data_IF_375878865077
#
_entry.id   IF_375878865077
#
_cell.length_a   1.000
_cell.length_b   1.000
_cell.length_c   1.000
_cell.angle_alpha   90.00
_cell.angle_beta   90.00
_cell.angle_gamma   90.00
#
_symmetry.space_group_name_H-M   'P 1'
#
loop_
_entity.id
_entity.type
_entity.pdbx_description
1 polymer ?
#
# COMPACT_ATOMS: atom_id res chain seq x y z
N UNK A 1 1.14 -20.57 18.26
CA UNK A 1 2.40 -20.52 17.00
C UNK A 1 3.20 -21.52 17.25
N UNK A 2 4.48 -22.22 16.55
CA UNK A 2 4.92 -22.91 16.60
C UNK A 2 6.77 -22.76 16.81
N UNK A 3 6.80 -22.13 15.45
CA UNK A 3 8.31 -21.30 14.78
C UNK A 3 7.64 -19.51 14.34
N UNK A 4 9.07 -19.19 14.22
CA UNK A 4 8.85 -17.53 13.16
C UNK A 4 9.46 -17.84 12.09
N UNK A 5 8.91 -17.70 10.67
CA UNK A 5 9.43 -17.63 9.58
C UNK A 5 9.51 -16.38 8.83
N UNK A 6 11.00 -16.31 8.48
CA UNK A 6 10.98 -15.23 7.34
C UNK A 6 11.72 -15.74 6.61
N UNK A 7 10.98 -16.00 5.46
CA UNK A 7 11.11 -16.43 4.24
C UNK A 7 12.64 -16.01 3.15
N UNK A 8 13.37 -16.60 2.82
CA UNK A 8 14.83 -16.32 2.40
C UNK A 8 14.62 -16.68 0.97
N UNK A 9 14.93 -15.68 -0.04
CA UNK A 9 14.66 -15.41 -1.40
C UNK A 9 13.72 -14.77 -2.13
N UNK A 10 12.54 -14.30 -0.49
CA UNK A 10 11.50 -13.13 -1.25
C UNK A 10 12.51 -11.82 -0.97
N UNK A 11 12.47 -11.31 -2.26
CA UNK A 11 13.37 -9.51 -2.16
C UNK A 11 12.74 -9.02 -1.04
N UNK A 12 12.81 -8.75 0.03
CA UNK A 12 12.37 -7.98 1.52
C UNK A 12 13.06 -6.33 0.83
N UNK A 13 13.43 -6.51 0.47
CA UNK A 13 14.10 -4.95 -0.24
C UNK A 13 14.29 -4.41 1.33
N UNK A 14 13.82 -3.01 1.23
CA UNK A 14 14.28 -2.31 2.69
C UNK A 14 13.42 -2.72 3.84
N UNK A 15 12.70 -3.77 3.56
CA UNK A 15 12.15 -3.82 4.81
C UNK A 15 12.36 -5.20 5.65
N UNK A 16 13.43 -5.58 4.85
CA UNK A 16 14.39 -7.20 5.55
C UNK A 16 14.70 -6.72 6.98
N UNK A 17 15.10 -5.79 7.17
CA UNK A 17 15.57 -4.90 8.01
C UNK A 17 14.66 -4.78 9.23
N UNK A 18 13.73 -4.66 9.38
CA UNK A 18 11.93 -4.57 10.03
C UNK A 18 11.41 -5.77 10.01
N UNK A 19 11.38 -6.63 9.36
CA UNK A 19 11.17 -7.67 9.27
C UNK A 19 11.93 -8.41 9.89
N UNK A 20 13.14 -8.92 10.47
CA UNK A 20 14.18 -9.18 11.35
C UNK A 20 14.12 -8.49 12.57
N UNK A 21 13.91 -7.85 12.69
CA UNK A 21 13.49 -6.35 13.94
C UNK A 21 12.45 -7.24 14.92
N UNK A 22 10.75 -7.02 13.93
CA UNK A 22 9.96 -7.56 14.22
C UNK A 22 10.13 -9.13 14.76
N UNK A 23 10.51 -9.75 14.08
CA UNK A 23 10.99 -11.39 14.46
C UNK A 23 11.55 -11.77 15.75
N UNK A 24 12.88 -10.86 15.96
CA UNK A 24 13.32 -11.08 16.93
C UNK A 24 12.73 -10.30 18.02
N UNK A 25 11.57 -9.31 17.76
CA UNK A 25 11.28 -8.62 19.15
C UNK A 25 9.75 -10.09 19.46
N UNK A 26 9.16 -10.46 18.59
CA UNK A 26 8.15 -11.60 18.97
C UNK A 26 8.67 -12.66 19.42
N UNK A 27 9.93 -13.48 19.11
CA UNK A 27 10.85 -14.28 19.39
C UNK A 27 11.44 -14.33 20.90
N UNK A 28 11.87 -12.72 21.54
CA UNK A 28 12.17 -12.58 22.74
C UNK A 28 11.02 -12.58 23.64
N UNK A 29 9.50 -11.93 22.98
CA UNK A 29 8.63 -11.50 23.88
C UNK A 29 8.18 -13.07 24.30
N UNK A 30 8.00 -14.53 23.15
CA UNK A 30 7.14 -15.67 23.19
C UNK A 30 8.21 -16.82 23.41
N UNK A 31 9.20 -16.77 23.27
CA UNK A 31 10.32 -18.12 22.68
C UNK A 31 10.46 -18.43 21.82
N UNK A 32 9.41 -18.11 20.94
CA UNK A 32 9.77 -18.66 19.45
C UNK A 32 10.74 -18.94 18.32
N UNK A 33 11.36 -20.02 18.37
CA UNK A 33 12.63 -20.06 17.15
C UNK A 33 12.24 -19.19 16.28
N UNK A 34 13.19 -18.42 15.33
CA UNK A 34 13.35 -17.77 14.20
C UNK A 34 14.00 -19.12 12.80
N UNK A 35 12.99 -19.32 12.00
CA UNK A 35 14.00 -19.71 10.80
C UNK A 35 13.85 -19.20 9.83
N UNK A 36 14.40 -19.47 8.38
CA UNK A 36 15.01 -18.43 7.54
C UNK A 36 14.29 -19.35 6.06
N UNK A 37 13.49 -20.87 6.01
CA UNK A 37 13.49 -21.27 5.11
C UNK A 37 12.26 -21.37 4.71
N UNK A 38 11.71 -21.49 3.17
CA UNK A 38 10.04 -21.06 2.68
C UNK A 38 9.72 -22.18 1.91
N UNK A 39 10.47 -23.56 1.87
CA UNK A 39 10.14 -25.09 1.44
C UNK A 39 9.40 -25.84 2.47
N UNK A 40 9.67 -25.41 3.75
CA UNK A 40 8.83 -26.24 4.92
C UNK A 40 8.08 -25.01 5.78
N UNK A 41 7.60 -23.98 5.30
CA UNK A 41 6.60 -23.57 5.77
C UNK A 41 5.19 -24.03 6.21
N UNK A 42 4.28 -24.43 7.28
CA UNK A 42 3.18 -25.26 7.82
C UNK A 42 2.43 -24.22 8.54
N UNK A 43 1.07 -25.32 8.92
CA UNK A 43 0.36 -24.98 9.61
C UNK A 43 0.76 -24.74 11.00
N UNK A 44 0.72 -23.39 11.86
CA UNK A 44 1.37 -23.07 12.97
C UNK A 44 2.40 -22.56 13.04
N UNK A 45 2.86 -22.22 11.96
CA UNK A 45 3.78 -21.18 11.68
C UNK A 45 3.34 -19.82 11.61
N UNK A 46 4.88 -18.71 12.48
CA UNK A 46 4.07 -17.32 11.91
C UNK A 46 5.54 -16.72 11.05
N UNK A 47 4.66 -16.50 9.65
CA UNK A 47 5.19 -16.11 8.90
C UNK A 47 5.87 -14.54 8.78
N UNK A 48 6.68 -14.09 8.55
CA UNK A 48 6.91 -12.20 8.59
C UNK A 48 7.27 -12.40 6.76
N UNK A 49 6.22 -11.51 6.57
CA UNK A 49 6.86 -10.62 5.40
C UNK A 49 7.06 -9.69 5.05
N UNK A 50 7.88 -9.08 4.20
CA UNK A 50 8.44 -7.61 3.82
C UNK A 50 8.02 -7.16 2.87
N UNK A 51 7.06 -5.95 2.30
CA UNK A 51 6.92 -5.50 0.93
C UNK A 51 5.95 -5.95 -0.09
N UNK A 52 5.03 -6.13 -0.24
CA UNK A 52 3.92 -6.44 -1.79
C UNK A 52 4.71 -5.83 -2.82
N UNK A 53 5.99 -5.36 -2.43
CA UNK A 53 7.01 -4.57 -3.85
C UNK A 53 6.80 -5.14 -5.11
N UNK A 54 5.64 -5.34 -5.49
CA UNK A 54 5.89 -5.58 -7.10
C UNK A 54 7.16 -6.85 -7.37
N UNK A 55 6.90 -8.36 -7.11
CA UNK A 55 6.50 -9.33 -7.51
C UNK A 55 6.01 -10.47 -7.32
N UNK A 56 5.47 -11.18 -8.70
CA UNK A 56 4.31 -11.85 -9.12
C UNK A 56 4.59 -13.27 -7.58
N UNK A 57 5.31 -13.33 -6.73
CA UNK A 57 5.93 -14.09 -5.73
C UNK A 57 4.58 -13.52 -4.72
N UNK A 58 4.30 -12.28 -4.25
CA UNK A 58 3.30 -11.89 -2.90
C UNK A 58 1.71 -12.71 -2.62
N UNK A 59 1.56 -12.12 -3.96
CA UNK A 59 -0.34 -12.77 -4.25
C UNK A 59 -0.16 -14.21 -3.95
N UNK A 60 0.60 -14.99 -5.01
CA UNK A 60 1.44 -16.36 -4.96
C UNK A 60 1.43 -17.00 -3.53
N UNK A 61 2.14 -16.15 -2.44
CA UNK A 61 2.30 -16.78 -1.51
C UNK A 61 1.44 -16.37 -0.21
N UNK A 62 0.43 -15.49 -0.53
CA UNK A 62 -0.91 -14.98 -0.14
C UNK A 62 -2.35 -15.71 0.07
N UNK A 63 -2.50 -16.21 -1.59
CA UNK A 63 -3.22 -17.02 -1.68
C UNK A 63 -3.24 -18.61 -1.23
N UNK A 64 -1.65 -18.85 -1.33
CA UNK A 64 -1.21 -19.99 -1.12
C UNK A 64 -0.98 -20.60 0.61
N UNK A 65 -1.03 -19.19 1.75
CA UNK A 65 -1.47 -19.27 3.08
C UNK A 65 -2.69 -19.21 3.66
N UNK A 66 -3.27 -18.29 2.68
CA UNK A 66 -5.20 -18.53 2.97
C UNK A 66 -6.03 -20.05 2.95
N UNK A 67 -5.19 -20.71 1.84
CA UNK A 67 -5.59 -21.71 1.59
C UNK A 67 -4.80 -23.10 2.32
N UNK A 68 -3.76 -22.64 2.95
CA UNK A 68 -3.35 -23.48 4.09
C UNK A 68 -2.73 -23.29 5.58
N UNK A 69 -4.17 -22.54 5.99
CA UNK A 69 -4.21 -22.11 7.05
C UNK A 69 -3.16 -21.29 7.88
N UNK A 70 -2.25 -20.48 7.11
CA UNK A 70 -1.20 -19.95 7.51
C UNK A 70 -0.86 -18.81 7.88
N UNK A 71 -0.48 -18.30 8.66
CA UNK A 71 -0.82 -16.66 9.63
C UNK A 71 0.55 -16.06 9.07
N UNK A 72 0.20 -15.02 8.81
CA UNK A 72 1.17 -14.04 7.96
C UNK A 72 1.54 -12.65 8.46
N UNK A 73 2.35 -12.11 8.93
CA UNK A 73 2.43 -10.60 9.45
C UNK A 73 3.27 -10.03 7.75
N UNK A 74 2.38 -9.21 7.57
CA UNK A 74 2.86 -8.19 6.46
C UNK A 74 3.52 -7.03 6.93
N UNK A 75 4.77 -6.72 6.55
CA UNK A 75 5.24 -5.35 7.11
C UNK A 75 5.75 -4.35 5.91
N UNK A 76 5.09 -3.27 5.39
CA UNK A 76 5.46 -2.68 4.48
C UNK A 76 5.51 -0.96 4.58
N UNK A 77 6.08 0.07 4.22
CA UNK A 77 5.91 1.41 4.16
C UNK A 77 4.41 1.73 4.63
N UNK A 78 4.50 2.78 5.73
CA UNK A 78 3.22 3.43 6.23
C UNK A 78 2.83 4.55 5.18
N UNK A 79 1.83 4.46 5.30
CA UNK A 79 1.01 5.70 4.49
C UNK A 79 1.58 7.44 4.47
N UNK A 80 1.92 7.63 5.68
CA UNK A 80 2.14 9.13 5.92
C UNK A 80 4.12 9.18 6.19
N UNK A 81 4.86 10.07 6.05
CA UNK A 81 6.36 10.75 5.94
C UNK A 81 7.23 9.05 5.70
N UNK A 82 6.69 8.26 4.72
CA UNK A 82 7.13 7.23 4.09
C UNK A 82 8.63 7.09 4.36
N UNK A 83 8.84 8.45 3.49
CA UNK A 83 10.55 8.89 3.04
C UNK A 83 11.62 9.15 4.39
N UNK A 84 10.99 9.98 5.81
CA UNK A 84 12.09 10.38 6.95
C UNK A 84 11.20 11.12 7.78
N UNK A 85 11.20 10.25 9.31
CA UNK A 85 11.28 8.89 9.44
C UNK A 85 10.27 7.90 8.52
N UNK A 86 11.06 6.46 8.39
CA UNK A 86 10.31 5.53 7.61
C UNK A 86 9.38 4.74 8.65
N UNK A 87 7.95 5.39 8.65
CA UNK A 87 6.86 4.75 9.53
C UNK A 87 6.62 3.15 9.06
N UNK A 88 6.32 1.73 9.57
CA UNK A 88 5.88 1.11 8.71
C UNK A 88 4.84 0.34 8.93
N UNK A 89 3.98 0.29 8.27
CA UNK A 89 2.59 -0.59 8.27
C UNK A 89 2.51 -2.07 8.85
N UNK A 90 1.85 -2.55 9.36
CA UNK A 90 2.57 -4.15 9.94
C UNK A 90 0.04 -4.47 9.79
N UNK A 91 -0.05 -5.34 8.82
CA UNK A 91 -0.88 -6.24 9.26
C UNK A 91 -0.72 -7.72 9.67
N UNK A 92 -1.87 -8.00 9.60
CA UNK A 92 -1.86 -9.50 9.66
C UNK A 92 -3.05 -10.34 8.74
N UNK A 93 -3.04 -11.37 8.17
CA UNK A 93 -3.36 -12.11 7.48
C UNK A 93 -4.00 -11.51 6.29
N UNK A 94 -3.59 -10.21 5.71
CA UNK A 94 -3.61 -8.66 4.75
C UNK A 94 -2.91 -8.23 4.44
N UNK A 95 -3.02 -8.17 3.37
CA UNK A 95 -2.00 -7.20 2.33
C UNK A 95 -1.84 -5.38 3.09
N UNK A 96 -3.17 -5.11 2.88
CA UNK A 96 -3.95 -3.56 3.38
C UNK A 96 -4.87 -4.11 4.44
N UNK A 97 -5.29 -2.69 5.39
CA UNK A 97 -5.83 -2.49 6.08
C UNK A 97 -7.25 -3.02 5.29
N UNK A 98 -7.93 -3.84 5.38
CA UNK A 98 -9.36 -3.58 4.94
C UNK A 98 -10.34 -2.86 5.65
N UNK A 99 -10.27 -3.20 6.93
CA UNK A 99 -11.17 -2.96 7.69
C UNK A 99 -10.67 -2.32 8.97
N UNK A 100 -10.96 -0.94 9.14
CA UNK A 100 -10.75 -0.39 10.69
C UNK A 100 -11.91 0.00 11.72
N UNK A 101 -11.80 -1.45 12.19
CA UNK A 101 -12.50 -1.76 13.53
C UNK A 101 -12.14 -0.60 14.69
N UNK A 102 -12.88 -0.13 15.10
CA UNK A 102 -13.23 0.51 16.53
C UNK A 102 -12.50 1.88 16.77
N UNK A 103 -12.85 2.28 18.25
CA UNK A 103 -12.62 3.87 18.18
C UNK A 103 -10.95 4.20 18.10
N UNK A 104 -10.83 5.21 17.11
CA UNK A 104 -9.06 5.87 17.31
C UNK A 104 -8.82 7.01 17.87
N UNK A 105 -7.77 6.77 18.95
CA UNK A 105 -7.39 8.15 19.33
C UNK A 105 -6.77 9.09 18.56
N UNK A 106 -6.61 10.54 18.48
CA UNK A 106 -5.39 11.65 17.71
C UNK A 106 -4.53 11.01 17.83
N UNK A 107 -4.27 10.91 19.26
CA UNK A 107 -2.75 10.49 19.67
C UNK A 107 -1.50 10.50 18.93
N UNK A 108 -1.73 9.13 18.33
CA UNK A 108 -0.96 8.35 16.96
C UNK A 108 -1.14 9.43 16.12
N UNK A 109 -2.01 10.23 15.44
CA UNK A 109 -1.75 11.32 14.49
C UNK A 109 -0.74 12.25 14.42
N UNK A 110 -1.30 12.45 16.02
CA UNK A 110 -0.56 14.29 16.39
C UNK A 110 0.84 13.66 16.46
N UNK A 111 1.21 12.53 17.04
CA UNK A 111 2.49 12.16 16.57
C UNK A 111 3.35 12.59 15.10
N UNK A 112 2.82 12.45 14.21
CA UNK A 112 3.20 12.51 13.00
C UNK A 112 3.21 13.84 12.45
N UNK A 113 2.70 15.13 13.21
CA UNK A 113 2.96 16.12 13.26
C UNK A 113 2.73 16.54 12.03
N UNK A 114 1.72 15.86 11.45
CA UNK A 114 1.01 16.12 9.68
C UNK A 114 0.11 17.37 9.92
N UNK A 115 0.71 18.61 9.04
CA UNK A 115 -0.34 19.45 8.16
C UNK A 115 -1.19 19.25 7.45
N UNK A 116 -2.60 18.74 7.38
CA UNK A 116 -3.71 19.03 6.56
C UNK A 116 -4.11 20.07 5.95
N UNK A 117 -4.12 20.21 4.31
CA UNK A 117 -4.25 22.35 4.02
C UNK A 117 -5.92 21.45 4.36
N UNK A 118 -6.14 22.91 4.02
CA UNK A 118 -8.53 22.77 3.83
C UNK A 118 -8.45 22.49 2.84
N UNK A 119 -9.96 22.01 2.35
CA UNK A 119 -10.29 21.36 1.02
C UNK A 119 -10.30 22.32 0.00
N UNK A 120 -9.86 21.70 -1.18
CA UNK A 120 -9.83 22.48 -2.52
C UNK A 120 -10.73 22.01 -3.44
N UNK A 121 -11.28 23.37 -3.77
CA UNK A 121 -12.26 23.03 -5.03
C UNK A 121 -11.73 23.33 -6.47
N UNK A 122 -11.25 22.44 -6.99
CA UNK A 122 -10.29 22.29 -8.46
C UNK A 122 -11.44 22.15 -9.10
N UNK A 123 -11.06 22.44 -10.58
CA UNK A 123 -12.06 21.94 -12.03
C UNK A 123 -11.56 20.72 -12.74
N UNK A 124 -10.35 20.41 -12.19
CA UNK A 124 -9.68 19.33 -12.72
C UNK A 124 -9.47 17.87 -12.18
N UNK A 125 -10.14 16.75 -13.01
CA UNK A 125 -9.93 15.23 -12.30
C UNK A 125 -8.54 14.99 -12.47
N UNK A 126 -8.23 14.36 -11.14
CA UNK A 126 -6.63 14.50 -12.27
C UNK A 126 -6.61 12.46 -11.86
N UNK A 127 -6.36 11.55 -12.32
CA UNK A 127 -6.00 10.09 -12.77
C UNK A 127 -4.51 9.67 -12.43
N UNK A 128 -4.31 9.13 -10.93
CA UNK A 128 -2.85 8.42 -10.84
C UNK A 128 -3.04 6.93 -11.00
N UNK A 129 -2.48 6.70 -12.38
CA UNK A 129 -2.86 5.58 -13.16
C UNK A 129 -1.34 4.57 -12.34
N UNK A 130 -2.39 3.38 -11.59
CA UNK A 130 -1.48 2.26 -11.10
C UNK A 130 -0.24 2.12 -11.86
N UNK A 131 1.03 1.16 -11.45
CA UNK A 131 1.46 0.50 -12.11
C UNK A 131 0.96 -1.10 -12.69
N UNK A 132 1.58 -1.81 -13.44
CA UNK A 132 1.09 -2.81 -14.01
C UNK A 132 0.99 -3.82 -13.00
N UNK A 133 1.95 -4.27 -11.87
CA UNK A 133 1.63 -5.32 -10.88
C UNK A 133 1.01 -4.14 -9.76
N UNK A 134 0.45 -3.31 -9.95
CA UNK A 134 -0.61 -2.85 -9.35
C UNK A 134 -2.03 -3.04 -9.50
N UNK A 135 -2.41 -3.34 -10.92
CA UNK A 135 -3.10 -3.87 -11.67
C UNK A 135 -3.37 -5.09 -11.44
N UNK A 136 -2.08 -6.38 -11.67
CA UNK A 136 -2.25 -7.82 -11.74
C UNK A 136 -2.51 -8.00 -9.76
N UNK A 137 -2.33 -7.34 -8.87
CA UNK A 137 -2.56 -7.35 -7.62
C UNK A 137 -3.98 -6.82 -7.08
N UNK A 138 -4.51 -6.52 -8.02
CA UNK A 138 -6.12 -6.26 -7.69
C UNK A 138 -7.30 -7.41 -9.15
N UNK A 139 -6.38 -8.60 -9.60
CA UNK A 139 -6.85 -9.24 -10.25
C UNK A 139 -7.46 -8.29 -11.43
N UNK A 140 -6.77 -6.95 -11.71
CA UNK A 140 -7.45 -6.48 -12.96
C UNK A 140 -6.85 -6.84 -13.93
N UNK A 141 -7.20 -7.22 -15.36
CA UNK A 141 -6.87 -7.82 -16.51
C UNK A 141 -6.35 -7.21 -17.51
N UNK A 142 -6.37 -5.93 -17.75
CA UNK A 142 -5.85 -5.03 -18.55
C UNK A 142 -4.38 -4.23 -18.11
N UNK A 143 -4.01 -3.46 -19.23
CA UNK A 143 -2.68 -2.91 -19.13
C UNK A 143 -3.01 -1.49 -19.00
N UNK A 144 -1.89 -0.66 -18.33
CA UNK A 144 -2.12 0.45 -17.31
C UNK A 144 -2.85 1.29 -18.41
N UNK A 145 -2.35 1.46 -19.53
CA UNK A 145 -3.26 2.51 -21.39
C UNK A 145 -5.03 1.80 -21.04
N UNK A 146 -4.98 0.51 -21.16
CA UNK A 146 -6.45 0.37 -21.14
C UNK A 146 -7.49 0.52 -20.03
N UNK A 147 -6.53 0.36 -18.80
CA UNK A 147 -7.04 1.00 -17.41
C UNK A 147 -7.29 2.41 -17.48
N UNK A 148 -6.53 3.24 -18.09
CA UNK A 148 -6.38 4.49 -18.53
C UNK A 148 -7.21 5.15 -19.07
N UNK A 149 -7.67 4.67 -20.19
CA UNK A 149 -8.52 4.91 -21.20
C UNK A 149 -10.48 4.19 -20.40
N UNK A 150 -10.48 3.54 -20.00
CA UNK A 150 -11.46 2.20 -19.66
C UNK A 150 -12.09 3.54 -18.15
N UNK A 151 -11.08 3.62 -17.29
CA UNK A 151 -11.37 4.87 -16.45
C UNK A 151 -11.58 6.13 -16.75
N UNK A 152 -10.59 6.54 -17.74
CA UNK A 152 -11.14 8.11 -18.55
C UNK A 152 -12.83 8.24 -19.14
N UNK A 153 -13.15 7.20 -19.88
CA UNK A 153 -14.45 6.89 -20.31
C UNK A 153 -15.62 6.72 -19.21
N UNK A 154 -15.48 6.04 -18.21
CA UNK A 154 -16.12 6.03 -17.03
C UNK A 154 -16.58 7.47 -16.47
N UNK A 155 -15.53 7.86 -15.99
CA UNK A 155 -15.41 9.40 -15.28
C UNK A 155 -15.92 10.33 -16.24
N UNK A 156 -16.02 10.46 -17.80
CA UNK A 156 -16.80 11.42 -18.50
C UNK A 156 -18.19 11.22 -18.46
N UNK A 157 -18.48 10.30 -18.16
CA UNK A 157 -19.84 9.83 -17.81
C UNK A 157 -20.64 10.47 -16.75
N UNK A 158 -20.02 10.97 -15.50
CA UNK A 158 -20.34 11.67 -14.70
C UNK A 158 -19.74 12.87 -14.31
N UNK A 159 -19.38 13.63 -15.26
CA UNK A 159 -18.63 14.70 -15.61
C UNK A 159 -17.95 15.45 -16.75
N UNK A 160 -17.72 16.98 -17.19
CA UNK A 160 -17.02 17.40 -18.36
C UNK A 160 -16.01 17.81 -17.82
N UNK A 161 -15.98 17.81 -16.89
CA UNK A 161 -14.52 18.50 -16.10
C UNK A 161 -12.99 18.09 -16.97
N UNK A 162 -11.52 18.51 -17.28
CA UNK A 162 -10.52 18.20 -17.50
C UNK A 162 -10.06 17.41 -16.81
N UNK A 163 -9.68 16.17 -17.51
CA UNK A 163 -9.19 14.86 -17.07
C UNK A 163 -7.36 14.85 -17.16
N UNK A 164 -6.62 14.79 -16.42
CA UNK A 164 -5.30 14.85 -16.08
C UNK A 164 -4.63 13.60 -16.01
N UNK A 165 -3.94 13.37 -16.47
CA UNK A 165 -3.29 11.83 -16.46
C UNK A 165 -1.92 11.67 -16.19
N UNK A 166 -1.83 10.99 -14.92
CA UNK A 166 -0.12 10.85 -14.21
C UNK A 166 -0.05 8.95 -14.40
N UNK A 167 0.85 9.05 -15.37
CA UNK A 167 1.64 7.48 -15.62
C UNK A 167 2.90 7.18 -14.24
N UNK A 168 3.09 6.01 -13.82
CA UNK A 168 4.20 5.97 -12.61
C UNK A 168 5.45 6.09 -13.60
N UNK A 169 6.38 6.79 -12.97
CA UNK A 169 7.41 7.27 -13.92
C UNK A 169 8.52 6.35 -13.46
N UNK A 170 9.47 5.58 -14.47
CA UNK A 170 10.53 5.23 -13.97
C UNK A 170 11.23 5.34 -12.69
N UNK A 171 12.10 4.09 -12.04
CA UNK A 171 12.35 4.14 -10.84
C UNK A 171 13.65 5.06 -11.26
N UNK A 172 14.39 5.31 -12.47
CA UNK A 172 15.48 6.40 -12.76
C UNK A 172 15.02 7.72 -12.73
N UNK A 173 13.83 7.81 -13.00
CA UNK A 173 13.31 9.06 -13.73
C UNK A 173 12.99 9.80 -12.19
N UNK A 174 12.10 9.13 -10.99
CA UNK A 174 11.69 9.50 -9.89
C UNK A 174 13.43 10.07 -9.23
N UNK A 175 13.07 11.18 -9.36
CA UNK A 175 13.58 12.04 -8.17
C UNK A 175 13.62 11.62 -6.81
N UNK A 176 14.51 12.38 -5.73
CA UNK A 176 14.29 12.10 -4.25
C UNK A 176 13.03 12.86 -3.76
N UNK A 177 12.11 13.42 -4.31
CA UNK A 177 10.66 13.87 -4.44
C UNK A 177 9.46 13.07 -4.12
N UNK A 178 8.98 13.01 -3.57
CA UNK A 178 7.73 11.84 -3.50
C UNK A 178 6.25 12.27 -4.55
N UNK A 179 5.39 12.49 -4.45
CA UNK A 179 4.44 13.01 -5.41
C UNK A 179 4.31 14.61 -5.49
N UNK A 180 5.18 14.94 -6.59
CA UNK A 180 5.54 16.67 -6.11
C UNK A 180 4.88 17.61 -7.62
N UNK A 181 3.70 16.48 -8.14
CA UNK A 181 2.75 17.40 -8.80
C UNK A 181 1.97 18.69 -8.45
N UNK A 182 1.97 19.65 -8.99
CA UNK A 182 1.17 20.75 -8.37
C UNK A 182 -0.27 20.01 -8.35
N UNK A 183 -1.01 19.98 -7.34
CA UNK A 183 -2.15 19.81 -7.08
C UNK A 183 -3.07 20.75 -7.15
N UNK A 184 -2.95 22.37 -7.63
CA UNK A 184 -3.61 23.33 -7.48
C UNK A 184 -4.55 23.05 -9.11
N UNK A 185 -5.60 23.55 -8.68
CA UNK A 185 -7.01 23.04 -9.26
C UNK A 185 -7.76 21.61 -9.74
N UNK A 186 -7.18 21.20 -9.11
CA UNK A 186 -7.59 19.64 -8.75
C UNK A 186 -8.95 19.38 -7.71
N UNK A 187 -9.89 19.08 -8.97
CA UNK A 187 -10.96 18.53 -7.92
C UNK A 187 -11.04 17.19 -7.12
N UNK A 188 -10.87 16.14 -7.57
CA UNK A 188 -10.06 15.12 -6.86
C UNK A 188 -9.46 14.19 -7.38
N UNK A 189 -8.33 13.38 -6.76
CA UNK A 189 -7.57 12.36 -7.34
C UNK A 189 -8.04 10.66 -7.27
N UNK A 190 -8.22 10.49 -8.23
CA UNK A 190 -8.75 8.87 -8.67
C UNK A 190 -7.53 7.82 -9.27
N UNK A 191 -7.57 7.24 -8.38
CA UNK A 191 -6.44 5.72 -8.18
C UNK A 191 -7.26 4.48 -7.66
N UNK A 192 -6.41 3.32 -7.92
CA UNK A 192 -6.45 1.80 -7.32
C UNK A 192 -6.39 2.42 -5.71
N UNK A 193 -5.12 1.67 -5.61
CA UNK A 193 -4.48 2.38 -4.26
C UNK A 193 -3.09 2.86 -3.83
N UNK A 194 -2.64 3.87 -3.82
CA UNK A 194 -1.69 4.56 -4.20
C UNK A 194 -1.16 5.66 -3.34
N UNK A 195 0.33 5.67 -2.90
CA UNK A 195 0.59 6.82 -1.72
C UNK A 195 -0.07 8.35 -1.93
N UNK A 196 -0.30 8.53 -3.35
CA UNK A 196 -0.26 9.74 -4.01
C UNK A 196 -1.64 10.40 -3.30
N UNK A 197 -2.50 9.44 -3.43
CA UNK A 197 -3.97 9.33 -2.76
C UNK A 197 -3.58 10.43 -1.68
N UNK A 198 -2.70 9.27 -0.43
CA UNK A 198 -2.97 10.36 1.10
C UNK A 198 -1.98 11.11 0.89
N UNK A 199 -0.89 11.98 0.07
CA UNK A 199 -0.20 12.97 -0.26
C UNK A 199 -1.64 13.58 -0.76
N UNK A 200 -2.41 13.49 -2.06
CA UNK A 200 -3.26 13.96 -2.08
C UNK A 200 -4.29 14.75 -1.32
N UNK A 201 -4.97 13.83 0.25
CA UNK A 201 -5.78 13.81 1.12
C UNK A 201 -4.87 15.23 1.77
N UNK A 202 -3.44 15.00 2.32
CA UNK A 202 -2.85 16.01 3.23
C UNK A 202 -3.03 17.44 2.51
N UNK A 203 -2.69 17.30 1.31
CA UNK A 203 -2.61 18.91 0.24
C UNK A 203 -4.28 19.58 0.13
N UNK A 204 -5.52 18.61 1.00
CA UNK A 204 -6.46 19.44 0.75
C UNK A 204 -7.43 18.47 -0.53
N UNK A 205 -6.90 17.46 -1.01
CA UNK A 205 -7.90 17.30 -2.44
C UNK A 205 -8.31 16.45 -2.42
N UNK A 206 -9.52 16.20 -2.57
CA UNK A 206 -10.58 14.72 -2.37
C UNK A 206 -10.12 13.82 -2.86
N UNK A 207 -9.78 12.20 -2.71
CA UNK A 207 -9.52 11.37 -3.20
C UNK A 207 -11.06 10.35 -3.46
N UNK A 208 -10.97 9.85 -4.44
CA UNK A 208 -11.67 8.31 -4.91
C UNK A 208 -10.97 7.37 -5.20
N UNK A 209 -11.22 5.91 -4.38
CA UNK A 209 -10.35 4.81 -4.41
C UNK A 209 -11.25 4.11 -5.56
N UNK A 210 -10.97 3.84 -6.46
CA UNK A 210 -11.45 2.50 -6.99
C UNK A 210 -11.30 0.63 -7.03
N UNK A 211 -10.54 0.61 -5.42
CA UNK A 211 -10.47 -0.51 -5.14
C UNK A 211 -11.24 -0.24 -3.43
N UNK A 212 -11.32 -1.36 -2.84
CA UNK A 212 -11.41 -1.54 -1.44
C UNK A 212 -9.94 -1.37 -1.14
N UNK A 213 -10.07 -0.66 0.36
CA UNK A 213 -8.45 -0.45 1.41
C UNK A 213 -9.03 0.51 2.03
N UNK A 214 -8.05 0.42 2.89
CA UNK A 214 -8.14 1.78 4.23
C UNK A 214 -8.56 3.39 3.57
N UNK A 215 -8.65 3.23 2.53
CA UNK A 215 -9.24 5.10 1.58
C UNK A 215 -10.45 4.53 1.01
N UNK A 216 -11.18 3.72 0.68
CA UNK A 216 -12.45 3.53 0.00
C UNK A 216 -13.45 4.48 0.63
N UNK A 217 -13.17 4.97 2.00
CA UNK A 217 -14.64 5.85 2.45
C UNK A 217 -14.20 7.07 2.84
N UNK A 218 -13.16 7.88 1.26
CA UNK A 218 -12.44 9.64 2.16
C UNK A 218 -12.73 10.28 0.27
#
# INVERSE_FOLDING_TARGET
YKRIVIPKGLDLGTSRRTCTQLANTISVSSGLEIFSDVDHIQQGDLVILGGVGGHDGFQKYHESFQEKNIDYVNVEKGYCNWWKPVYWRVTFNENQISDIKGEYTNERFAKFKLKIKQWQMGDQVYIVAPSQNGLDVYGIKQNVDQWIESTTQEIKKHTNRPIKVRKKMPKKARGSRGFCDSLENIYCVISLHTMAMTEALREGCPIISLVPGCLKDY
#
